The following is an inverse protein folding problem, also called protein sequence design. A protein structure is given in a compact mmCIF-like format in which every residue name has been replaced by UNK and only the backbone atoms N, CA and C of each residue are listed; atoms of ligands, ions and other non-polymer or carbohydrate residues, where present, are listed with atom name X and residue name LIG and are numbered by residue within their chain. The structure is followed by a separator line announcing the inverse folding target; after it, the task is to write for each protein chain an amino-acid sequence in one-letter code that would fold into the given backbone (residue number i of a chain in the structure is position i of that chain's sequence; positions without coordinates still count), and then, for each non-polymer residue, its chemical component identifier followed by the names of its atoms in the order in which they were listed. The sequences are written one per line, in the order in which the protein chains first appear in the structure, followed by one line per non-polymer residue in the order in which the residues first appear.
data_IF_495735706575
#
_entry.id   IF_495735706575
#
_cell.length_a   1.000
_cell.length_b   1.000
_cell.length_c   1.000
_cell.angle_alpha   90.00
_cell.angle_beta   90.00
_cell.angle_gamma   90.00
#
_symmetry.space_group_name_H-M   'P 1'
#
loop_
_entity.id
_entity.type
_entity.pdbx_description
1 polymer ?
#
# COMPACT_ATOMS: atom_id res chain seq x y z
N UNK A 1 13.32 2.33 8.48
CA UNK A 1 13.36 0.78 8.03
C UNK A 1 14.53 0.38 9.35
N UNK A 2 14.34 -0.20 10.45
CA UNK A 2 14.77 -0.81 11.70
C UNK A 2 15.67 -0.31 11.92
N UNK A 3 16.80 0.16 12.60
CA UNK A 3 18.33 -0.25 12.69
C UNK A 3 18.66 -1.98 12.65
N UNK A 4 18.17 -2.92 13.17
CA UNK A 4 18.44 -4.00 13.17
C UNK A 4 18.34 -4.93 12.01
N UNK A 5 17.29 -4.61 10.95
CA UNK A 5 17.43 -4.65 9.60
C UNK A 5 18.34 -4.27 9.04
N UNK A 6 18.77 -2.58 9.15
CA UNK A 6 20.22 -1.97 8.66
C UNK A 6 21.34 -3.13 8.56
N UNK A 7 21.57 -3.33 10.08
CA UNK A 7 22.53 -3.97 10.08
C UNK A 7 22.62 -5.80 9.44
N UNK A 8 21.93 -5.97 9.45
CA UNK A 8 21.18 -7.37 8.69
C UNK A 8 21.85 -6.97 7.31
N UNK A 9 21.08 -6.49 6.88
CA UNK A 9 21.31 -6.07 5.32
C UNK A 9 22.67 -5.73 4.91
N UNK A 10 23.68 -5.33 5.88
CA UNK A 10 24.77 -5.06 5.81
C UNK A 10 25.81 -6.03 5.65
N UNK A 11 25.16 -7.01 6.11
CA UNK A 11 26.14 -8.16 5.88
C UNK A 11 25.43 -8.92 4.71
N UNK A 12 24.57 -9.00 4.47
CA UNK A 12 24.00 -9.41 3.44
C UNK A 12 24.72 -8.62 1.69
N UNK A 13 24.90 -7.80 1.89
CA UNK A 13 25.96 -6.85 0.54
C UNK A 13 27.41 -7.53 0.35
N UNK A 14 27.80 -8.60 0.78
CA UNK A 14 28.47 -8.83 1.18
C UNK A 14 28.83 -10.41 0.29
N UNK A 15 27.88 -10.83 1.74
CA UNK A 15 27.76 -12.51 1.56
C UNK A 15 25.77 -12.79 1.97
N UNK A 16 25.25 -12.90 1.09
CA UNK A 16 23.89 -13.15 1.02
C UNK A 16 23.41 -14.76 1.13
N UNK A 17 23.22 -15.15 2.03
CA UNK A 17 22.80 -17.10 2.89
C UNK A 17 24.35 -17.50 2.79
N UNK A 18 25.59 -17.04 3.25
CA UNK A 18 26.55 -17.96 2.24
C UNK A 18 26.97 -18.27 1.08
N UNK A 19 26.73 -17.64 0.29
CA UNK A 19 26.98 -17.91 -1.02
C UNK A 19 28.44 -16.89 -1.74
N UNK A 20 28.85 -16.59 -1.09
CA UNK A 20 30.17 -15.98 -1.04
C UNK A 20 29.78 -14.58 -2.44
N UNK A 21 28.69 -14.35 -2.51
CA UNK A 21 28.23 -12.75 -3.39
C UNK A 21 27.36 -11.87 -2.35
N UNK A 22 27.28 -11.02 -2.59
CA UNK A 22 26.28 -9.92 -2.33
C UNK A 22 24.90 -9.89 -2.90
N UNK A 23 23.87 -9.95 -2.28
CA UNK A 23 22.62 -9.85 -2.37
C UNK A 23 22.07 -9.12 -3.92
N UNK A 24 22.98 -7.96 -4.41
CA UNK A 24 22.77 -6.96 -5.43
C UNK A 24 23.55 -7.70 -6.41
N UNK A 25 24.50 -8.82 -6.30
CA UNK A 25 25.07 -9.86 -7.52
C UNK A 25 24.14 -11.01 -7.45
N UNK A 26 23.35 -10.97 -6.75
CA UNK A 26 22.37 -12.45 -7.04
C UNK A 26 21.01 -12.47 -8.12
N UNK A 27 21.82 -13.19 -9.11
CA UNK A 27 20.39 -13.66 -10.35
C UNK A 27 19.37 -14.04 -9.88
N UNK A 28 18.14 -13.09 -10.48
CA UNK A 28 16.74 -13.59 -10.13
C UNK A 28 16.43 -14.95 -10.49
N UNK A 29 17.60 -15.70 -11.41
CA UNK A 29 16.88 -17.28 -12.02
C UNK A 29 17.93 -17.60 -11.18
N UNK A 30 18.40 -17.49 -10.05
CA UNK A 30 19.10 -18.74 -9.06
C UNK A 30 17.89 -18.95 -7.82
N UNK A 31 18.30 -20.40 -7.48
CA UNK A 31 17.30 -20.82 -6.56
C UNK A 31 17.09 -20.13 -5.10
N UNK A 32 18.44 -19.25 -4.68
CA UNK A 32 18.51 -18.58 -3.96
C UNK A 32 17.90 -17.58 -3.78
N UNK A 33 17.24 -16.85 -5.08
CA UNK A 33 16.70 -15.73 -5.48
C UNK A 33 14.88 -16.56 -4.92
N UNK A 34 15.18 -17.68 -5.42
CA UNK A 34 14.01 -18.06 -5.37
C UNK A 34 13.11 -18.37 -4.46
N UNK A 35 13.99 -18.86 -3.43
CA UNK A 35 13.61 -19.31 -2.02
C UNK A 35 13.29 -18.03 -1.34
N UNK A 36 13.68 -17.23 -1.88
CA UNK A 36 13.58 -15.69 -0.61
C UNK A 36 12.17 -15.09 -1.41
N UNK A 37 12.16 -15.32 -2.48
CA UNK A 37 10.64 -14.86 -3.06
C UNK A 37 9.77 -15.13 -2.70
N UNK A 38 9.76 -16.88 -2.79
CA UNK A 38 8.70 -17.72 -1.74
C UNK A 38 8.81 -17.51 -0.60
N UNK A 39 9.70 -17.45 0.51
CA UNK A 39 9.65 -16.92 2.02
C UNK A 39 9.06 -15.82 1.92
N UNK A 40 8.95 -14.40 1.17
CA UNK A 40 8.49 -13.48 0.98
C UNK A 40 6.96 -13.73 0.85
N UNK A 41 6.39 -14.33 -0.13
CA UNK A 41 5.09 -14.85 -0.22
C UNK A 41 4.77 -15.47 1.00
N UNK A 42 5.13 -16.33 1.83
CA UNK A 42 4.92 -17.33 2.38
C UNK A 42 4.44 -15.83 3.57
N UNK A 43 5.24 -15.35 4.00
CA UNK A 43 4.80 -14.05 5.14
C UNK A 43 3.87 -12.81 4.88
N UNK A 44 4.14 -12.85 3.95
CA UNK A 44 2.74 -12.05 3.47
C UNK A 44 1.37 -12.42 3.59
N UNK A 45 1.04 -13.80 2.91
CA UNK A 45 -0.01 -14.75 3.49
C UNK A 45 0.10 -15.04 4.79
N UNK A 46 0.40 -15.42 5.52
CA UNK A 46 0.47 -15.95 6.63
C UNK A 46 0.11 -14.45 7.65
N UNK A 47 0.91 -13.20 7.73
CA UNK A 47 0.35 -11.73 8.05
C UNK A 47 -0.85 -11.64 7.64
N UNK A 48 -1.25 -11.31 6.40
CA UNK A 48 -2.34 -10.79 6.28
C UNK A 48 -3.22 -11.64 6.13
N UNK A 49 -3.15 -13.25 6.67
CA UNK A 49 -4.12 -14.27 6.92
C UNK A 49 -5.12 -14.54 5.73
N UNK A 50 -4.41 -14.32 4.27
CA UNK A 50 -5.11 -14.55 3.40
C UNK A 50 -5.53 -16.03 2.99
N UNK A 51 -6.83 -15.89 2.57
CA UNK A 51 -7.04 -17.91 2.01
C UNK A 51 -6.27 -18.23 0.51
N UNK A 52 -7.13 -19.10 0.26
CA UNK A 52 -6.25 -19.53 -1.27
C UNK A 52 -6.57 -18.77 -2.38
N UNK A 53 -7.53 -18.09 -2.12
CA UNK A 53 -8.07 -17.36 -3.69
C UNK A 53 -7.64 -16.13 -3.93
N UNK A 54 -6.70 -15.75 -3.72
CA UNK A 54 -5.49 -14.92 -3.88
C UNK A 54 -4.08 -15.26 -3.89
N UNK A 55 -4.13 -14.38 -5.56
CA UNK A 55 -2.47 -14.36 -5.62
C UNK A 55 -1.42 -12.99 -5.16
N UNK A 56 -0.40 -13.62 -5.19
CA UNK A 56 0.84 -12.16 -4.72
C UNK A 56 1.60 -12.10 -5.28
N UNK A 57 1.98 -10.47 -6.08
CA UNK A 57 2.79 -10.35 -7.04
C UNK A 57 3.34 -8.90 -6.84
N UNK A 58 4.89 -9.22 -7.60
CA UNK A 58 6.03 -7.92 -7.38
C UNK A 58 6.21 -7.25 -8.70
N UNK A 59 5.94 -6.19 -8.77
CA UNK A 59 6.31 -5.51 -10.02
C UNK A 59 7.23 -4.37 -10.24
N UNK A 60 7.85 -3.71 -10.73
CA UNK A 60 8.88 -2.66 -11.03
C UNK A 60 7.66 -1.42 -11.29
N UNK A 61 8.32 0.04 -10.69
CA UNK A 61 7.58 0.75 -10.95
C UNK A 61 6.75 1.49 -9.44
N UNK A 62 6.74 0.80 -8.34
CA UNK A 62 5.98 1.57 -7.34
C UNK A 62 4.58 1.89 -7.55
N UNK A 63 3.73 2.88 -6.97
CA UNK A 63 2.57 3.09 -6.65
C UNK A 63 2.08 3.92 -7.77
N UNK A 64 2.55 4.87 -8.35
CA UNK A 64 2.01 5.31 -9.38
C UNK A 64 2.32 4.24 -10.95
N UNK A 65 3.13 3.61 -10.74
CA UNK A 65 2.73 2.14 -12.04
C UNK A 65 1.22 1.76 -11.61
N UNK A 66 1.20 1.08 -10.08
CA UNK A 66 -0.36 0.70 -9.86
C UNK A 66 -1.61 1.64 -10.15
N UNK A 67 -1.19 2.71 -10.30
CA UNK A 67 -2.84 3.96 -10.46
C UNK A 67 -2.79 3.11 -12.30
N UNK A 68 -1.78 3.34 -12.83
CA UNK A 68 -2.17 2.77 -14.29
C UNK A 68 -2.33 1.59 -14.48
N UNK A 69 -1.85 0.44 -13.82
CA UNK A 69 -2.10 -0.79 -14.19
C UNK A 69 -3.41 -0.94 -13.76
N UNK A 70 -3.87 -0.59 -12.58
CA UNK A 70 -5.18 -0.64 -12.28
C UNK A 70 -6.75 -0.29 -13.33
N UNK A 71 -6.47 1.08 -13.64
CA UNK A 71 -6.96 1.39 -14.48
C UNK A 71 -7.03 0.40 -16.03
N UNK A 72 -6.03 0.44 -16.13
CA UNK A 72 -5.84 -0.63 -17.65
C UNK A 72 -6.40 -1.79 -17.36
N UNK A 73 -6.03 -2.39 -16.45
CA UNK A 73 -6.91 -4.51 -16.31
C UNK A 73 -8.43 -4.16 -15.64
N UNK A 74 -8.97 -3.46 -15.12
CA UNK A 74 -10.14 -3.58 -14.43
C UNK A 74 -11.25 -2.84 -15.12
N UNK A 75 -10.48 -1.62 -15.60
CA UNK A 75 -11.83 -0.20 -15.77
C UNK A 75 -12.13 -0.84 -17.55
N UNK A 76 -13.71 -1.74 -16.94
CA UNK A 76 -14.25 -2.15 -18.60
C UNK A 76 -15.49 -0.65 -19.14
N UNK A 77 -15.90 -0.25 -18.05
CA UNK A 77 -17.23 0.78 -18.12
C UNK A 77 -16.70 2.05 -17.48
N UNK A 78 -17.00 2.20 -16.02
CA UNK A 78 -16.73 3.15 -15.23
C UNK A 78 -16.27 2.58 -14.09
N UNK A 79 -15.44 3.62 -13.35
CA UNK A 79 -14.65 3.12 -11.90
C UNK A 79 -15.08 4.16 -11.12
N UNK A 80 -15.17 3.91 -9.98
CA UNK A 80 -15.54 4.84 -8.76
C UNK A 80 -14.63 4.39 -7.85
N UNK A 81 -14.27 5.80 -6.96
CA UNK A 81 -13.39 6.58 -6.49
C UNK A 81 -13.38 7.12 -5.55
N UNK A 82 -13.12 6.75 -4.15
CA UNK A 82 -13.34 7.99 -3.22
C UNK A 82 -12.47 8.61 -2.92
N UNK A 83 -12.70 9.72 -3.45
CA UNK A 83 -12.28 11.30 -3.12
C UNK A 83 -11.84 11.62 -1.86
N UNK A 84 -11.05 10.93 -1.08
CA UNK A 84 -10.20 11.44 0.04
C UNK A 84 -8.83 12.29 0.28
N UNK A 85 -8.45 12.35 -0.87
CA UNK A 85 -7.33 13.75 -1.20
C UNK A 85 -6.36 13.12 -2.13
N UNK A 86 -5.23 13.40 -2.84
CA UNK A 86 -4.60 13.57 -3.66
C UNK A 86 -4.03 12.09 -4.46
N UNK A 87 -3.79 11.13 -3.56
CA UNK A 87 -3.61 9.45 -4.23
C UNK A 87 -5.02 9.36 -4.88
N UNK A 88 -5.98 9.52 -4.21
CA UNK A 88 -7.10 8.65 -4.70
C UNK A 88 -7.56 9.66 -6.69
N UNK A 89 -7.44 11.03 -5.94
CA UNK A 89 -7.28 11.84 -7.23
C UNK A 89 -6.85 11.72 -8.74
N UNK A 90 -5.14 11.55 -8.12
CA UNK A 90 -4.34 11.17 -9.27
C UNK A 90 -4.80 9.81 -9.85
N UNK A 91 -5.09 8.35 -9.10
CA UNK A 91 -5.69 7.70 -9.61
C UNK A 91 -6.66 7.61 -10.64
N UNK A 92 -7.78 8.00 -9.74
CA UNK A 92 -9.28 8.85 -10.80
C UNK A 92 -8.76 9.03 -12.16
N UNK A 93 -8.05 10.07 -12.39
CA UNK A 93 -6.82 11.07 -13.58
C UNK A 93 -6.69 9.97 -14.07
N UNK A 94 -5.69 9.47 -13.66
CA UNK A 94 -4.72 8.02 -14.34
C UNK A 94 -5.89 7.00 -14.98
N UNK A 95 -6.80 6.17 -14.14
CA UNK A 95 -7.78 5.47 -14.76
C UNK A 95 -8.58 5.93 -16.40
N UNK A 96 -8.99 7.70 -15.95
CA UNK A 96 -9.79 8.15 -16.79
C UNK A 96 -9.11 7.85 -18.26
N UNK A 97 -8.25 7.69 -18.35
CA UNK A 97 -7.49 7.17 -20.09
C UNK A 97 -7.97 5.53 -20.66
N UNK A 98 -8.86 4.83 -19.26
CA UNK A 98 -9.50 3.77 -20.45
C UNK A 98 -10.95 3.71 -19.76
N UNK A 99 -11.46 4.53 -19.24
CA UNK A 99 -13.16 4.15 -19.45
C UNK A 99 -13.53 5.33 -18.48
N UNK A 100 -14.96 5.63 -18.22
CA UNK A 100 -15.36 6.37 -17.15
C UNK A 100 -15.27 6.55 -16.08
N UNK A 101 -14.89 7.25 -15.26
CA UNK A 101 -14.56 7.91 -13.79
C UNK A 101 -15.09 8.66 -13.23
N UNK A 102 -15.55 8.39 -11.87
CA UNK A 102 -16.15 9.52 -11.24
C UNK A 102 -15.92 9.18 -9.33
N UNK A 103 -15.84 10.60 -8.77
CA UNK A 103 -16.03 10.14 -7.61
C UNK A 103 -17.43 9.56 -6.99
N UNK A 104 -17.57 8.41 -6.42
CA UNK A 104 -18.08 7.68 -5.37
C UNK A 104 -18.63 8.64 -3.91
N UNK A 105 -17.59 9.63 -3.25
CA UNK A 105 -18.16 10.16 -2.45
C UNK A 105 -16.77 11.81 -2.73
N UNK A 106 -16.46 12.67 -1.67
CA UNK A 106 -15.62 13.29 -1.58
C UNK A 106 -15.39 13.86 0.00
N UNK A 107 -14.42 14.35 0.30
CA UNK A 107 -14.24 15.32 1.33
C UNK A 107 -13.31 16.47 0.69
N UNK A 108 -13.39 16.57 -0.25
CA UNK A 108 -12.89 18.05 -0.65
C UNK A 108 -13.68 19.60 0.26
N UNK A 109 -14.88 19.11 0.31
CA UNK A 109 -15.64 20.64 1.40
C UNK A 109 -15.17 20.77 2.14
N UNK A 110 -14.73 19.91 3.01
CA UNK A 110 -13.19 19.80 4.67
C UNK A 110 -11.82 20.19 4.05
N UNK A 111 -11.20 20.08 2.87
CA UNK A 111 -10.33 20.08 3.11
C UNK A 111 -9.48 18.63 2.91
N UNK A 112 -10.28 17.88 2.87
CA UNK A 112 -10.43 16.00 3.28
C UNK A 112 -9.72 16.06 4.47
N UNK A 113 -10.34 16.65 5.51
CA UNK A 113 -10.20 16.41 7.47
C UNK A 113 -10.85 15.26 7.32
N UNK A 114 -11.56 14.29 6.75
CA UNK A 114 -12.25 13.16 7.19
C UNK A 114 -12.88 12.27 6.18
N UNK A 115 -13.24 10.96 6.74
CA UNK A 115 -13.42 10.31 5.65
C UNK A 115 -14.97 10.30 5.70
N UNK A 116 -15.25 10.36 4.16
CA UNK A 116 -16.62 10.27 4.21
C UNK A 116 -17.39 8.64 4.29
N UNK A 117 -18.40 8.37 4.70
CA UNK A 117 -19.44 7.15 5.19
C UNK A 117 -20.02 6.19 4.08
N UNK A 118 -20.52 7.26 3.56
CA UNK A 118 -21.29 6.61 2.04
C UNK A 118 -20.63 6.88 0.72
N UNK A 119 -21.22 6.25 -0.19
CA UNK A 119 -20.37 5.81 -1.38
C UNK A 119 -21.86 5.47 -2.59
N UNK A 120 -21.44 6.56 -3.76
CA UNK A 120 -22.75 6.75 -4.53
C UNK A 120 -22.06 4.84 -5.23
N UNK A 121 -22.46 4.04 -5.37
CA UNK A 121 -21.96 2.99 -6.64
C UNK A 121 -23.11 2.73 -7.61
N UNK A 122 -22.67 3.27 -8.90
CA UNK A 122 -23.74 3.60 -10.26
C UNK A 122 -23.51 2.29 -10.92
N UNK A 123 -25.09 1.85 -11.41
CA UNK A 123 -25.11 0.67 -12.17
C UNK A 123 -24.11 0.56 -13.10
N UNK A 124 -23.42 -0.69 -13.74
CA UNK A 124 -22.25 -1.22 -14.17
C UNK A 124 -20.43 -0.70 -14.11
N UNK A 125 -20.49 -0.39 -12.80
CA UNK A 125 -19.42 -0.13 -11.99
C UNK A 125 -18.59 -1.13 -11.52
N UNK A 126 -17.35 -1.18 -11.99
CA UNK A 126 -16.36 -2.13 -11.94
C UNK A 126 -15.69 -2.68 -10.81
N UNK A 127 -15.36 -1.39 -9.99
CA UNK A 127 -14.84 -1.46 -8.66
C UNK A 127 -15.06 -0.09 -8.04
N UNK A 128 -14.79 -0.12 -6.52
CA UNK A 128 -14.47 0.93 -5.85
C UNK A 128 -13.02 1.15 -5.67
N UNK A 129 -12.61 2.09 -5.90
CA UNK A 129 -10.96 2.34 -5.39
C UNK A 129 -11.14 3.31 -4.09
N UNK A 130 -10.16 2.97 -3.04
CA UNK A 130 -9.76 3.60 -2.04
C UNK A 130 -8.48 3.88 -1.54
N UNK A 131 -7.95 4.50 -0.80
CA UNK A 131 -6.92 4.87 -0.66
C UNK A 131 -6.62 5.17 0.99
N UNK A 132 -6.52 3.59 1.54
CA UNK A 132 -6.12 3.62 3.02
C UNK A 132 -5.91 4.57 3.68
N UNK A 133 -4.73 5.39 3.45
CA UNK A 133 -4.03 6.29 4.20
C UNK A 133 -3.57 7.21 3.44
N UNK A 134 -4.33 8.49 3.56
CA UNK A 134 -3.72 9.60 3.20
C UNK A 134 -2.69 10.44 4.08
N UNK A 135 -1.48 10.49 3.24
CA UNK A 135 -0.35 10.99 4.06
C UNK A 135 0.06 12.24 3.71
N UNK A 136 -0.54 13.08 3.27
CA UNK A 136 -0.87 14.54 2.96
C UNK A 136 -2.11 15.05 3.95
N UNK A 137 -2.61 14.63 3.85
CA UNK A 137 -3.90 14.78 5.09
C UNK A 137 -3.93 14.32 6.55
N UNK A 138 -3.38 13.43 6.64
CA UNK A 138 -3.48 12.71 7.80
C UNK A 138 -4.61 11.95 8.14
N UNK A 139 -5.55 11.49 7.18
CA UNK A 139 -6.83 10.80 7.17
C UNK A 139 -6.57 9.38 6.91
N UNK A 140 -6.80 8.48 7.44
CA UNK A 140 -6.91 6.96 7.54
C UNK A 140 -8.30 5.97 7.86
N UNK A 141 -8.52 5.06 6.85
CA UNK A 141 -9.59 4.52 6.96
C UNK A 141 -9.52 3.66 8.26
N UNK A 142 -10.52 3.69 9.33
CA UNK A 142 -10.49 2.69 10.62
C UNK A 142 -11.93 1.42 9.95
N UNK A 143 -12.64 1.84 9.20
CA UNK A 143 -13.36 0.81 9.24
C UNK A 143 -13.82 1.05 7.16
N UNK A 144 -14.05 -0.34 6.46
CA UNK A 144 -13.35 -0.19 5.15
C UNK A 144 -14.81 -0.31 4.38
N UNK A 145 -15.44 0.41 3.26
CA UNK A 145 -16.61 -0.04 2.74
C UNK A 145 -17.36 -1.02 2.52
N UNK A 146 -18.00 -1.72 2.56
CA UNK A 146 -18.95 -2.51 2.32
C UNK A 146 -19.94 -2.41 0.96
N UNK A 147 -19.51 -2.78 0.29
CA UNK A 147 -20.15 -2.48 -1.06
C UNK A 147 -20.33 -3.77 -2.21
N UNK A 148 -21.27 -4.00 -3.09
CA UNK A 148 -21.30 -5.11 -3.96
C UNK A 148 -20.66 -5.33 -5.50
N UNK A 149 -19.51 -4.27 -5.21
CA UNK A 149 -18.48 -4.41 -6.39
C UNK A 149 -17.12 -4.13 -6.12
N UNK A 150 -16.58 -4.79 -6.64
CA UNK A 150 -14.89 -5.37 -6.11
C UNK A 150 -14.48 -4.07 -5.56
N UNK A 151 -13.73 -4.15 -4.67
CA UNK A 151 -12.88 -3.39 -3.64
C UNK A 151 -11.77 -3.43 -3.71
N UNK A 152 -11.14 -2.35 -4.25
CA UNK A 152 -9.32 -1.98 -4.81
C UNK A 152 -8.97 -0.72 -3.42
N UNK A 153 -7.74 -1.36 -3.06
CA UNK A 153 -7.08 -0.71 -2.28
C UNK A 153 -6.18 -0.01 -2.13
N UNK A 154 -5.49 1.50 -2.46
CA UNK A 154 -4.12 1.40 -1.99
C UNK A 154 -3.73 1.39 -0.62
N UNK A 155 -2.75 0.75 -0.15
CA UNK A 155 -2.13 0.76 1.14
C UNK A 155 -0.78 0.62 1.36
N UNK A 156 0.16 1.85 0.25
CA UNK A 156 1.28 1.91 0.37
C UNK A 156 1.75 2.35 1.68
N UNK A 157 0.73 3.45 2.50
CA UNK A 157 1.50 4.32 3.37
C UNK A 157 1.33 3.21 4.97
N UNK A 158 0.10 2.54 4.73
CA UNK A 158 0.00 1.72 5.68
C UNK A 158 -0.48 0.08 6.05
N UNK A 159 0.18 0.08 4.80
CA UNK A 159 0.52 -1.87 4.74
C UNK A 159 1.11 -2.27 5.94
N UNK A 160 0.54 -3.61 5.99
CA UNK A 160 1.22 -4.24 7.67
C UNK A 160 1.22 -3.38 8.79
N UNK A 161 0.67 -2.34 8.84
CA UNK A 161 0.45 -1.39 10.17
C UNK A 161 -0.28 -1.75 11.48
N UNK A 162 -1.28 -2.37 10.98
CA UNK A 162 -2.03 -3.04 12.22
C UNK A 162 -3.02 -4.27 11.53
N UNK A 163 -3.60 -4.85 12.35
CA UNK A 163 -4.54 -5.87 11.97
C UNK A 163 -5.78 -5.39 11.25
N UNK A 164 -6.38 -5.96 10.16
CA UNK A 164 -7.32 -5.54 9.39
C UNK A 164 -7.56 -7.10 8.71
N UNK A 165 -9.12 -7.12 8.38
CA UNK A 165 -9.25 -8.61 7.47
C UNK A 165 -9.27 -8.06 6.12
N UNK A 166 -7.63 -8.53 5.56
CA UNK A 166 -7.63 -8.24 4.53
C UNK A 166 -8.25 -9.00 3.61
N UNK A 167 -9.12 -9.72 3.79
CA UNK A 167 -9.73 -10.68 3.04
C UNK A 167 -11.48 -9.85 2.84
N UNK A 168 -11.49 -8.68 2.68
CA UNK A 168 -12.73 -8.02 2.58
C UNK A 168 -12.33 -7.60 1.56
N UNK A 169 -11.04 -7.55 0.88
CA UNK A 169 -10.65 -6.48 -0.16
C UNK A 169 -10.55 -7.40 -1.41
N UNK A 170 -10.96 -7.39 -2.64
CA UNK A 170 -10.86 -8.02 -4.32
C UNK A 170 -9.21 -7.92 -4.69
N UNK A 171 -8.87 -6.71 -4.21
CA UNK A 171 -6.85 -5.97 -4.42
C UNK A 171 -6.53 -5.11 -3.73
N UNK A 172 -5.62 -5.43 -3.23
CA UNK A 172 -4.77 -4.73 -2.19
C UNK A 172 -3.50 -4.31 -3.39
N UNK A 173 -2.81 -3.08 -3.53
CA UNK A 173 -1.58 -3.02 -3.75
C UNK A 173 -0.87 -1.69 -3.07
N UNK A 174 0.45 -1.95 -2.30
CA UNK A 174 1.51 -0.80 -1.98
C UNK A 174 2.67 -1.09 -2.93
N UNK A 175 3.35 0.15 -2.89
CA UNK A 175 4.42 0.70 -3.08
C UNK A 175 5.39 0.52 -1.89
N UNK A 176 6.41 -0.67 -2.00
CA UNK A 176 7.30 -1.04 -0.98
C UNK A 176 8.08 0.28 -0.13
N UNK A 177 8.46 1.03 -1.13
CA UNK A 177 9.09 2.35 -0.26
C UNK A 177 8.83 3.36 1.09
N UNK A 178 7.66 3.08 1.36
CA UNK A 178 7.17 3.65 2.39
C UNK A 178 7.08 2.89 3.99
N UNK A 179 6.27 1.81 3.76
CA UNK A 179 6.44 0.98 4.91
C UNK A 179 7.29 -0.55 5.09
N UNK A 180 7.86 -0.77 4.07
CA UNK A 180 7.99 -2.17 3.60
C UNK A 180 9.79 -2.14 3.46
N UNK A 181 10.51 -1.47 2.66
CA UNK A 181 11.54 -1.56 2.18
C UNK A 181 12.01 -0.59 1.49
N UNK A 182 12.90 -0.82 0.01
CA UNK A 182 13.84 0.37 -0.72
C UNK A 182 12.28 0.11 -1.82
N UNK A 183 12.86 1.69 -2.43
CA UNK A 183 11.72 2.16 -3.22
C UNK A 183 12.44 1.59 -4.70
N UNK A 184 11.34 1.32 -5.61
CA UNK A 184 11.62 0.91 -7.25
C UNK A 184 10.40 -0.36 -7.66
N UNK A 185 10.27 -0.97 -6.36
CA UNK A 185 8.61 -1.94 -6.75
C UNK A 185 7.24 -1.54 -5.85
N UNK A 186 6.66 -2.45 -6.36
CA UNK A 186 5.46 -2.45 -5.44
C UNK A 186 5.08 -4.26 -5.48
N UNK A 187 3.88 -4.44 -4.46
CA UNK A 187 3.09 -5.55 -4.39
C UNK A 187 1.87 -5.00 -4.84
N UNK A 188 0.94 -6.42 -4.83
CA UNK A 188 -0.30 -6.70 -5.39
C UNK A 188 -0.52 -7.79 -4.74
N UNK A 189 -1.45 -7.64 -3.89
CA UNK A 189 -2.36 -8.81 -3.77
C UNK A 189 -4.08 -8.91 -4.12
N UNK A 190 -4.28 -9.85 -5.13
CA UNK A 190 -5.04 -9.79 -6.15
C UNK A 190 -5.87 -10.76 -6.15
N UNK A 191 -7.68 -11.06 -5.88
CA UNK A 191 -8.34 -12.48 -5.64
C UNK A 191 -8.83 -12.92 -7.05
N UNK A 192 -8.21 -14.22 -7.13
CA UNK A 192 -8.73 -14.86 -8.80
C UNK A 192 -10.03 -15.09 -9.02
N UNK A 193 -10.73 -14.14 -8.25
CA UNK A 193 -12.19 -13.98 -9.33
C UNK A 193 -11.97 -12.73 -9.93
N UNK A 194 -11.47 -11.31 -9.69
CA UNK A 194 -11.15 -10.42 -9.92
C UNK A 194 -9.99 -10.68 -11.39
N UNK A 195 -9.07 -11.17 -10.62
CA UNK A 195 -7.99 -11.36 -12.06
C UNK A 195 -8.56 -12.17 -13.24
N UNK A 196 -9.92 -13.06 -12.81
CA UNK A 196 -10.13 -13.53 -14.25
C UNK A 196 -11.09 -12.50 -14.84
N UNK A 197 -11.78 -11.15 -14.49
CA UNK A 197 -12.13 -10.48 -15.30
C UNK A 197 -10.68 -9.12 -15.74
N UNK A 198 -9.63 -9.29 -15.62
CA UNK A 198 -8.39 -8.33 -16.20
C UNK A 198 -8.27 -8.25 -17.72
N UNK A 199 -8.45 -7.39 -18.37
CA UNK A 199 -8.28 -6.92 -19.39
C UNK A 199 -7.06 -7.71 -20.48
N UNK A 200 -7.16 -8.29 -21.37
CA UNK A 200 -6.31 -8.82 -21.87
C UNK A 200 -5.18 -8.60 -23.34
N UNK A 201 -6.35 -7.61 -24.25
CA UNK A 201 -6.36 -6.53 -25.05
C UNK A 201 -5.17 -5.29 -24.71
N UNK A 202 -4.43 -5.65 -23.82
CA UNK A 202 -3.60 -4.50 -23.16
C UNK A 202 -1.90 -5.13 -23.01
N UNK A 203 -0.90 -3.92 -23.13
CA UNK A 203 0.29 -4.64 -23.26
C UNK A 203 0.72 -6.08 -22.18
N UNK A 204 1.56 -7.29 -22.50
CA UNK A 204 1.92 -8.14 -21.50
C UNK A 204 2.31 -7.58 -20.39
N UNK A 205 3.15 -6.71 -20.77
CA UNK A 205 4.35 -6.20 -19.52
C UNK A 205 3.05 -4.86 -18.45
N UNK A 206 1.78 -4.43 -18.87
CA UNK A 206 0.94 -4.37 -17.77
C UNK A 206 -0.60 -5.29 -17.13
N UNK A 207 -0.25 -6.36 -17.69
CA UNK A 207 -1.30 -7.61 -17.95
C UNK A 207 -0.65 -8.37 -16.03
N UNK A 208 -1.79 -7.92 -14.98
CA UNK A 208 -1.26 -8.69 -13.54
C UNK A 208 -1.48 -10.35 -13.93
N UNK A 209 -2.12 -10.88 -14.69
CA UNK A 209 -1.87 -11.68 -15.08
C UNK A 209 -0.50 -12.51 -15.50
N UNK A 210 0.04 -11.91 -15.93
CA UNK A 210 1.49 -11.74 -16.86
C UNK A 210 2.47 -12.53 -15.94
N UNK A 211 2.35 -11.16 -15.13
CA UNK A 211 3.08 -11.31 -13.53
C UNK A 211 2.85 -12.62 -12.78
N UNK A 212 1.17 -13.01 -12.52
CA UNK A 212 1.12 -14.38 -12.18
C UNK A 212 1.50 -15.57 -12.48
N UNK A 213 1.17 -15.63 -14.09
CA UNK A 213 1.86 -16.56 -14.68
C UNK A 213 3.64 -16.96 -14.48
N UNK A 214 4.20 -15.99 -14.62
CA UNK A 214 5.98 -15.84 -14.83
C UNK A 214 6.57 -15.75 -12.79
N UNK A 215 5.12 -16.04 -12.20
CA UNK A 215 5.78 -15.89 -10.93
C UNK A 215 6.83 -14.58 -10.32
N UNK A 216 6.02 -13.47 -10.74
CA UNK A 216 6.99 -12.22 -10.56
C UNK A 216 7.64 -12.21 -11.65
N UNK A 217 8.11 -12.84 -12.27
CA UNK A 217 10.07 -13.01 -12.86
C UNK A 217 9.87 -12.78 -14.32
N UNK A 218 8.57 -12.38 -14.98
CA UNK A 218 8.48 -11.90 -16.30
C UNK A 218 9.58 -11.42 -17.18
N UNK A 219 10.43 -10.28 -16.64
CA UNK A 219 12.07 -9.87 -16.74
C UNK A 219 12.21 -9.48 -15.25
N UNK A 220 12.95 -9.36 -15.41
CA UNK A 220 14.29 -9.05 -14.31
C UNK A 220 13.58 -8.56 -12.91
N UNK A 221 12.92 -8.79 -12.06
CA UNK A 221 12.05 -8.47 -11.20
C UNK A 221 13.28 -7.22 -10.55
N UNK A 222 12.66 -6.45 -9.36
CA UNK A 222 13.49 -5.51 -8.59
C UNK A 222 14.15 -6.36 -7.19
N UNK A 223 15.27 -7.47 -7.76
CA UNK A 223 15.83 -8.44 -6.16
C UNK A 223 16.20 -7.20 -4.80
N UNK A 224 16.80 -6.49 -5.17
CA UNK A 224 16.94 -5.76 -4.06
C UNK A 224 15.77 -5.16 -3.03
N UNK A 225 14.50 -4.45 -4.07
CA UNK A 225 13.29 -4.15 -3.14
C UNK A 225 12.83 -5.30 -2.60
N UNK A 226 12.39 -6.37 -3.32
CA UNK A 226 12.30 -7.77 -2.96
C UNK A 226 12.46 -8.14 -1.44
N UNK A 227 13.96 -8.14 -1.48
CA UNK A 227 14.78 -8.39 -0.53
C UNK A 227 14.68 -7.76 1.02
N UNK A 228 14.83 -6.09 0.68
CA UNK A 228 14.35 -5.15 1.64
C UNK A 228 13.13 -5.31 2.44
N UNK A 229 11.91 -5.44 1.70
CA UNK A 229 10.75 -6.49 2.25
C UNK A 229 10.76 -7.45 2.41
N UNK A 230 11.75 -8.21 2.17
CA UNK A 230 11.44 -9.75 3.07
C UNK A 230 11.89 -9.58 4.32
N UNK A 231 13.49 -8.97 4.66
CA UNK A 231 13.80 -8.78 5.78
C UNK A 231 13.08 -7.62 7.02
N UNK A 232 12.12 -6.71 6.39
CA UNK A 232 11.17 -6.11 6.82
C UNK A 232 10.32 -7.17 7.83
N UNK A 233 9.93 -7.87 6.46
CA UNK A 233 8.80 -8.90 6.73
C UNK A 233 9.32 -9.98 7.74
N UNK A 234 9.96 -10.41 8.15
CA UNK A 234 11.29 -11.14 9.25
C UNK A 234 11.31 -10.31 10.55
N UNK A 235 11.70 -9.33 10.68
CA UNK A 235 11.70 -8.40 10.97
C UNK A 235 9.66 -8.15 12.17
N UNK A 236 9.10 -7.91 11.16
CA UNK A 236 7.83 -8.01 12.11
C UNK A 236 7.04 -9.18 12.39
N UNK A 237 7.57 -10.02 11.66
CA UNK A 237 7.20 -11.74 12.39
C UNK A 237 8.39 -11.91 13.73
N UNK A 238 9.32 -11.46 14.22
CA UNK A 238 10.15 -11.97 14.79
C UNK A 238 9.92 -10.37 16.10
N UNK A 239 8.95 -9.54 15.51
CA UNK A 239 8.60 -8.36 16.80
C UNK A 239 6.84 -8.78 17.59
N UNK A 240 6.61 -9.73 16.67
CA UNK A 240 5.25 -10.37 17.26
C UNK A 240 4.10 -10.13 16.50
N UNK A 241 5.03 -9.77 15.33
CA UNK A 241 3.32 -9.52 14.28
C UNK A 241 3.14 -8.68 13.90
N UNK A 242 1.59 -8.33 13.40
CA UNK A 242 1.02 -6.80 13.14
C UNK A 242 0.23 -6.62 14.82
N UNK A 243 -0.10 -7.14 15.21
CA UNK A 243 -0.81 -6.73 16.59
C UNK A 243 0.16 -6.02 17.27
N UNK A 244 1.47 -6.42 17.53
CA UNK A 244 3.14 -5.77 18.46
C UNK A 244 3.24 -4.55 17.47
N UNK A 245 3.20 -4.74 16.42
CA UNK A 245 3.60 -3.45 15.02
C UNK A 245 2.18 -2.28 15.94
N UNK A 246 1.20 -2.69 15.54
CA UNK A 246 -0.04 -2.23 15.92
C UNK A 246 -0.03 -0.85 17.17
N UNK A 247 0.04 -1.97 18.49
CA UNK A 247 0.80 -1.14 19.30
C UNK A 247 2.15 -0.21 19.72
N UNK A 248 2.87 -0.93 19.32
CA UNK A 248 3.82 0.38 19.13
C UNK A 248 3.66 1.48 17.91
N UNK A 249 2.69 1.39 17.34
CA UNK A 249 2.17 2.45 16.35
C UNK A 249 1.07 3.47 16.85
N UNK A 250 0.15 3.02 17.71
CA UNK A 250 -0.57 3.70 18.45
C UNK A 250 0.57 4.10 20.03
N UNK A 251 1.65 3.68 20.47
CA UNK A 251 2.32 5.20 21.30
C UNK A 251 3.00 5.67 20.29
N UNK A 252 3.68 5.67 19.70
CA UNK A 252 4.23 6.90 18.77
C UNK A 252 3.30 7.93 18.44
N UNK A 253 2.08 6.99 17.79
CA UNK A 253 1.26 8.32 16.91
C UNK A 253 0.81 9.40 18.34
N UNK A 254 0.43 8.37 19.28
CA UNK A 254 0.17 9.15 20.80
C UNK A 254 0.46 10.38 21.14
N UNK A 255 2.03 9.84 21.12
CA UNK A 255 2.80 11.07 21.61
C UNK A 255 3.03 12.25 21.25
N UNK A 256 2.70 12.48 19.71
CA UNK A 256 2.13 13.22 18.42
C UNK A 256 1.14 13.93 18.66
N UNK A 257 -0.08 13.29 18.95
CA UNK A 257 -1.22 13.43 19.00
C UNK A 257 -1.74 14.50 20.15
N UNK A 258 -1.25 13.60 21.21
CA UNK A 258 -1.39 14.13 22.81
C UNK A 258 -1.09 15.56 22.98
N UNK A 259 0.43 15.53 21.98
CA UNK A 259 1.35 16.72 22.08
C UNK A 259 0.46 18.11 21.29
N UNK A 260 -0.16 17.68 20.60
CA UNK A 260 -1.02 18.61 19.33
C UNK A 260 -2.34 18.84 20.24
N UNK A 261 -3.20 18.32 20.57
CA UNK A 261 -4.21 18.47 21.49
C UNK A 261 -4.05 19.44 22.87
N UNK A 262 -3.04 18.93 23.36
CA UNK A 262 -2.58 19.85 24.71
C UNK A 262 -1.61 20.81 24.63
N UNK A 263 -1.38 21.57 22.90
CA UNK A 263 -0.53 22.54 22.89
C UNK A 263 -1.71 24.07 22.96
N UNK A 264 -2.58 23.92 23.71
CA UNK A 264 -3.89 25.02 23.71
C UNK A 264 -3.90 25.82 22.28
N UNK A 265 -3.90 25.08 21.20
CA UNK A 265 -3.98 25.76 19.78
C UNK A 265 -2.47 26.26 19.26
N UNK A 266 -1.58 25.84 19.96
CA UNK A 266 -0.21 25.95 18.65
C UNK A 266 -0.36 25.30 17.93
N UNK A 267 -0.17 23.96 18.15
CA UNK A 267 -0.47 23.31 17.15
C UNK A 267 -1.70 22.67 16.46
N UNK A 268 -2.21 23.00 15.46
CA UNK A 268 -3.74 22.53 14.99
C UNK A 268 -3.54 21.29 14.28
N UNK A 269 -4.05 20.18 14.40
CA UNK A 269 -4.25 18.86 13.72
C UNK A 269 -5.38 19.49 12.53
N UNK A 270 -4.78 18.51 11.21
CA UNK A 270 -5.79 18.70 10.28
C UNK A 270 -6.64 17.38 10.31
N UNK A 271 -6.41 16.21 10.61
CA UNK A 271 -7.66 15.22 10.47
C UNK A 271 -8.55 15.28 11.65
N UNK A 272 -9.99 14.82 11.64
CA UNK A 272 -10.96 14.66 12.45
C UNK A 272 -10.21 13.39 13.29
N UNK A 273 -10.36 13.74 14.68
CA UNK A 273 -10.12 13.04 15.83
C UNK A 273 -10.23 11.48 15.39
N UNK A 274 -11.54 10.91 14.72
CA UNK A 274 -12.05 9.72 14.34
C UNK A 274 -11.03 8.64 13.35
N UNK A 275 -10.75 10.24 12.36
CA UNK A 275 -9.93 9.59 10.99
C UNK A 275 -8.54 9.72 11.05
N UNK A 276 -8.10 10.19 12.37
CA UNK A 276 -6.30 10.53 12.45
C UNK A 276 -5.65 9.11 11.81
N UNK A 277 -4.70 9.58 11.54
CA UNK A 277 -3.78 8.11 10.84
C UNK A 277 -2.68 7.86 11.85
N UNK A 278 -2.48 7.03 12.26
CA UNK A 278 -1.28 6.31 12.79
C UNK A 278 -0.17 6.05 12.25
N UNK A 279 -0.02 6.46 11.18
CA UNK A 279 1.25 6.29 10.34
C UNK A 279 1.71 7.90 9.50
N UNK A 280 0.77 8.60 9.31
CA UNK A 280 1.13 10.14 8.90
C UNK A 280 0.06 11.06 10.21
N UNK A 281 0.99 11.26 10.93
CA UNK A 281 0.40 12.54 12.11
C UNK A 281 0.50 14.20 11.01
N UNK A 282 -0.22 14.73 10.83
CA UNK A 282 -0.18 15.94 10.31
C UNK A 282 -0.90 17.46 10.74
N UNK A 283 -0.45 18.30 10.90
CA UNK A 283 -0.64 19.90 11.67
C UNK A 283 -0.06 20.95 10.82
N UNK A 284 -1.02 22.10 11.15
CA UNK A 284 -0.54 23.33 11.27
C UNK A 284 0.03 23.80 12.51
N UNK A 285 0.86 25.13 12.05
CA UNK A 285 1.35 25.75 13.63
C UNK A 285 0.30 26.90 13.32
N UNK A 286 0.13 27.68 14.88
CA UNK A 286 -0.92 28.94 15.10
C UNK A 286 -1.44 29.69 14.30
N UNK A 287 -0.43 30.09 13.42
CA UNK A 287 -0.06 30.91 12.16
C UNK A 287 0.72 31.04 11.15
N UNK A 288 0.40 30.85 9.93
CA UNK A 288 1.21 31.11 8.74
C UNK A 288 2.79 31.39 9.18
N UNK A 289 3.21 32.32 9.72
CA UNK A 289 4.30 33.19 9.80
C UNK A 289 5.37 32.11 10.49
N UNK A 290 4.63 31.10 11.81
CA UNK A 290 5.38 30.54 12.30
C UNK A 290 5.66 29.09 11.80
N UNK A 291 5.46 28.54 10.51
CA UNK A 291 5.55 27.72 10.42
C UNK A 291 6.86 28.47 9.19
N UNK A 292 6.78 29.13 8.59
CA UNK A 292 8.65 29.65 7.85
C UNK A 292 9.44 29.27 9.47
N UNK A 293 9.30 29.42 10.23
CA UNK A 293 10.41 29.29 11.31
C UNK A 293 10.66 27.91 12.05
N UNK A 294 9.52 27.12 11.62
CA UNK A 294 9.51 25.50 12.46
C UNK A 294 10.33 24.73 11.09
#
# INVERSE_FOLDING_TARGET
MPIEVLEEMKNDLTDFRGTGMGITEISHRSPVFQDMLDETKAYLRQMMKLDDDYEIVFMQGGGTMQFLMTGCNFLHTRGAYADTGVWAHKARNTAAFFGETYDANTAKDRNYAYIPDTYDIRPDTNYLYICANNTIYGTEYKDFPKVDVPLICDMSSDILSREIDFNQFDMIWAGIQKNLGAAGAAFAVIRKGLLEKARTDIPEYLQYQTFVKNDSTYNTPPVFCIYTLNRMLHWIWNMGGLKAIEERNKVKAGLIYDTIDQSGGFYKGHADVKDRSMMNVTFNLATPELEKDF
#
